data_IF_109595878965
#
_entry.id   IF_109595878965
#
_cell.length_a   1.000
_cell.length_b   1.000
_cell.length_c   1.000
_cell.angle_alpha   90.00
_cell.angle_beta   90.00
_cell.angle_gamma   90.00
#
_symmetry.space_group_name_H-M   'P 1'
#
loop_
_entity.id
_entity.type
_entity.pdbx_description
1 polymer ?
#
# COMPACT_ATOMS: atom_id res chain seq x y z
N UNK A 1 24.05 -7.82 -5.39
CA UNK A 1 23.41 -7.61 -4.15
C UNK A 1 21.87 -7.91 -4.37
N UNK A 2 21.00 -9.22 -4.33
CA UNK A 2 19.68 -9.24 -4.62
C UNK A 2 19.01 -9.05 -3.25
N UNK A 3 18.63 -7.19 -3.08
CA UNK A 3 18.03 -6.92 -1.64
C UNK A 3 16.51 -7.63 -1.65
N UNK A 4 16.24 -8.70 -0.38
CA UNK A 4 15.01 -8.92 -0.39
C UNK A 4 14.22 -8.13 0.47
N UNK A 5 14.17 -6.94 -0.03
CA UNK A 5 13.64 -6.08 0.65
C UNK A 5 11.94 -5.95 0.49
N UNK A 6 11.16 -7.03 -0.27
CA UNK A 6 9.78 -7.44 -0.03
C UNK A 6 9.62 -8.22 0.57
N UNK A 7 10.31 -8.85 1.86
CA UNK A 7 9.53 -10.25 2.72
C UNK A 7 9.02 -9.59 3.55
N UNK A 8 8.03 -9.37 3.99
CA UNK A 8 6.76 -9.34 4.76
C UNK A 8 7.37 -8.06 5.97
N UNK A 9 6.73 -6.98 5.86
CA UNK A 9 7.16 -5.62 6.66
C UNK A 9 5.13 -5.02 6.78
N UNK A 10 5.36 -3.79 7.62
CA UNK A 10 4.42 -3.26 8.64
C UNK A 10 4.38 -2.20 7.07
N UNK A 11 2.86 -1.85 7.10
CA UNK A 11 2.29 -0.77 6.20
C UNK A 11 2.52 0.39 7.48
N UNK A 12 2.76 1.64 7.33
CA UNK A 12 2.60 2.58 7.42
C UNK A 12 2.45 4.08 6.91
N UNK A 13 1.15 5.02 7.62
CA UNK A 13 1.30 6.36 6.58
C UNK A 13 2.87 6.86 6.31
N UNK A 14 3.24 6.88 5.48
CA UNK A 14 3.96 8.32 5.31
C UNK A 14 4.50 9.54 6.43
N UNK A 15 2.77 10.11 5.97
CA UNK A 15 2.83 11.50 7.06
C UNK A 15 1.51 11.67 6.75
N UNK A 16 0.66 12.07 7.79
CA UNK A 16 -0.42 13.07 7.89
C UNK A 16 -1.10 13.44 6.93
N UNK A 17 -0.47 13.91 5.58
CA UNK A 17 -1.19 13.97 4.75
C UNK A 17 -1.45 12.80 3.40
N UNK A 18 -1.01 12.01 4.01
CA UNK A 18 -1.11 10.48 3.31
C UNK A 18 -2.45 9.82 3.14
N UNK A 19 -2.94 10.07 4.84
CA UNK A 19 -4.24 9.90 5.04
C UNK A 19 -5.06 9.97 4.19
N UNK A 20 -5.48 11.22 3.84
CA UNK A 20 -6.64 11.88 3.10
C UNK A 20 -6.55 11.28 1.46
N UNK A 21 -5.50 11.49 1.03
CA UNK A 21 -5.10 10.64 -0.44
C UNK A 21 -5.45 9.11 -0.42
N UNK A 22 -5.21 8.17 0.47
CA UNK A 22 -5.77 6.90 0.26
C UNK A 22 -7.35 6.88 0.40
N UNK A 23 -8.01 8.02 1.15
CA UNK A 23 -9.29 7.77 1.71
C UNK A 23 -10.16 8.77 0.51
N UNK A 24 -9.39 9.33 -0.51
CA UNK A 24 -10.25 10.04 -1.32
C UNK A 24 -11.03 9.14 -2.08
N UNK A 25 -11.28 7.69 -2.47
CA UNK A 25 -11.93 6.63 -2.98
C UNK A 25 -12.98 6.03 -1.96
N UNK A 26 -13.32 6.76 -1.20
CA UNK A 26 -13.92 5.98 -0.13
C UNK A 26 -15.34 4.62 -0.54
N UNK A 27 -15.82 5.52 -1.69
CA UNK A 27 -16.87 4.55 -2.18
C UNK A 27 -16.27 3.00 -2.70
N UNK A 28 -14.88 2.95 -3.38
CA UNK A 28 -14.32 2.20 -4.12
C UNK A 28 -14.20 0.79 -3.08
N UNK A 29 -13.08 1.29 -1.81
CA UNK A 29 -12.81 0.78 -0.56
C UNK A 29 -14.08 0.31 0.00
N UNK A 30 -15.43 0.40 0.30
CA UNK A 30 -16.41 0.12 1.03
C UNK A 30 -16.99 -1.40 0.69
N UNK A 31 -16.57 -1.35 -0.99
CA UNK A 31 -16.89 -3.32 -1.55
C UNK A 31 -15.95 -3.82 -0.88
N UNK A 32 -14.79 -3.81 -0.33
CA UNK A 32 -13.48 -5.06 0.60
C UNK A 32 -13.47 -4.24 2.14
N UNK A 33 -13.82 -3.28 2.71
CA UNK A 33 -13.89 -2.81 3.93
C UNK A 33 -14.63 -1.94 4.41
N UNK A 34 -15.80 -2.04 5.41
CA UNK A 34 -16.49 -0.93 5.42
C UNK A 34 -15.96 0.64 6.89
N UNK A 35 -15.81 1.53 5.57
CA UNK A 35 -15.28 2.82 6.36
C UNK A 35 -16.10 3.16 7.55
N UNK A 36 -15.78 3.94 8.49
CA UNK A 36 -16.27 4.54 9.23
C UNK A 36 -16.79 6.10 9.33
N UNK A 37 -15.88 6.68 7.96
CA UNK A 37 -15.62 8.04 7.93
C UNK A 37 -14.38 8.72 8.88
N UNK A 38 -13.73 8.24 10.12
CA UNK A 38 -13.03 8.74 10.95
C UNK A 38 -11.57 8.14 9.29
N UNK A 39 -10.74 9.37 9.53
CA UNK A 39 -9.61 8.85 8.23
C UNK A 39 -8.58 8.45 9.17
N UNK A 40 -8.02 8.51 10.31
CA UNK A 40 -6.72 7.59 10.69
C UNK A 40 -7.43 5.75 11.19
N UNK A 41 -8.69 5.59 11.13
CA UNK A 41 -9.25 4.24 11.76
C UNK A 41 -9.78 3.68 10.44
N UNK A 42 -10.18 4.87 9.23
CA UNK A 42 -10.51 3.71 7.61
C UNK A 42 -9.11 3.32 7.51
N UNK A 43 -8.01 4.73 7.70
CA UNK A 43 -6.27 4.50 6.87
C UNK A 43 -6.09 2.83 7.81
N UNK A 44 -6.19 2.39 9.00
CA UNK A 44 -5.47 1.28 9.93
C UNK A 44 -6.26 0.14 9.20
N UNK A 45 -7.52 0.18 8.81
CA UNK A 45 -8.55 -0.65 8.58
C UNK A 45 -8.32 -1.25 7.15
N UNK A 46 -7.77 -0.46 6.33
CA UNK A 46 -6.86 -0.43 4.84
C UNK A 46 -6.15 -0.73 4.31
N UNK A 47 -5.10 -0.25 5.88
CA UNK A 47 -3.57 -1.01 5.92
C UNK A 47 -3.80 -2.42 6.40
N UNK A 48 -4.72 -3.04 7.28
CA UNK A 48 -4.40 -4.31 7.87
C UNK A 48 -5.38 -5.20 6.65
N UNK A 49 -5.61 -4.68 5.89
CA UNK A 49 -6.67 -5.77 4.65
C UNK A 49 -5.55 -5.94 3.70
N UNK A 50 -4.70 -4.70 3.53
CA UNK A 50 -3.46 -5.03 2.47
C UNK A 50 -2.28 -5.71 3.13
N UNK A 51 -1.88 -6.02 4.23
CA UNK A 51 -1.34 -7.23 5.09
C UNK A 51 -1.59 -7.78 4.86
N UNK A 52 -3.05 -7.79 5.39
CA UNK A 52 -4.06 -9.52 5.21
C UNK A 52 -3.67 -10.46 4.10
N UNK A 53 -4.26 -9.58 3.12
CA UNK A 53 -4.55 -9.90 1.39
C UNK A 53 -2.35 -10.44 0.93
N UNK A 54 -1.61 -9.96 1.79
CA UNK A 54 -0.70 -10.16 1.19
C UNK A 54 0.21 -9.54 0.14
N UNK A 55 -0.77 -8.09 -0.17
CA UNK A 55 0.19 -7.80 -1.01
C UNK A 55 1.81 -6.93 -1.16
N UNK A 56 2.30 -7.40 -0.15
CA UNK A 56 3.83 -7.10 -0.39
C UNK A 56 4.67 -7.98 -0.92
N UNK A 57 4.08 -9.01 -1.58
CA UNK A 57 4.39 -10.18 -2.10
C UNK A 57 5.43 -10.27 -3.47
N UNK A 58 6.40 -10.57 -3.96
CA UNK A 58 7.24 -9.89 -4.93
C UNK A 58 6.43 -9.85 -5.85
N UNK A 59 5.37 -11.50 -6.29
CA UNK A 59 4.68 -11.24 -7.76
C UNK A 59 3.71 -10.06 -7.78
N UNK A 60 3.60 -9.52 -6.76
CA UNK A 60 2.45 -8.47 -6.97
C UNK A 60 3.21 -7.25 -6.97
N UNK A 61 4.26 -7.08 -7.59
CA UNK A 61 4.77 -5.80 -7.71
C UNK A 61 4.78 -5.82 -9.09
N UNK A 62 4.48 -4.81 -9.64
CA UNK A 62 3.97 -4.04 -10.53
C UNK A 62 5.39 -3.64 -11.25
N UNK A 63 6.06 -2.55 -10.47
CA UNK A 63 7.33 -1.42 -10.85
C UNK A 63 7.73 -1.28 -9.62
N UNK A 64 9.08 -1.41 -9.75
CA UNK A 64 10.31 -0.55 -8.97
C UNK A 64 10.75 0.80 -9.76
N UNK A 65 11.08 2.01 -8.73
CA UNK A 65 11.70 2.89 -9.28
C UNK A 65 12.94 3.37 -7.54
N UNK A 66 14.13 3.36 -8.22
CA UNK A 66 15.14 3.96 -6.89
C UNK A 66 15.11 4.93 -7.03
N UNK A 67 15.21 6.24 -5.82
CA UNK A 67 15.63 6.92 -5.45
C UNK A 67 16.53 7.54 -4.62
N UNK A 68 17.27 8.47 -4.88
CA UNK A 68 18.59 8.75 -3.90
C UNK A 68 19.71 7.80 -3.75
N UNK A 69 19.92 7.58 -4.87
CA UNK A 69 21.10 6.44 -5.36
C UNK A 69 20.96 5.55 -4.65
N UNK A 70 19.50 5.33 -4.52
CA UNK A 70 18.91 3.49 -4.05
C UNK A 70 18.96 3.48 -2.85
N UNK A 71 18.72 4.34 -1.93
CA UNK A 71 18.40 4.79 -0.68
C UNK A 71 16.63 4.23 -0.63
N UNK A 72 16.12 5.05 -1.53
CA UNK A 72 14.52 4.95 -1.20
C UNK A 72 14.34 3.87 -2.54
N UNK A 73 13.60 3.01 -2.31
CA UNK A 73 12.82 2.50 -3.14
C UNK A 73 11.17 2.06 -3.64
N UNK A 74 10.89 3.00 -4.41
CA UNK A 74 9.76 3.11 -4.92
C UNK A 74 8.85 2.32 -5.40
N UNK A 75 8.01 1.61 -4.85
CA UNK A 75 7.43 0.05 -5.62
C UNK A 75 6.12 0.59 -5.91
N UNK A 76 5.63 -0.17 -6.91
CA UNK A 76 3.53 0.06 -7.39
C UNK A 76 3.24 -1.34 -7.03
N UNK A 77 2.34 -2.00 -6.57
CA UNK A 77 1.92 -3.24 -6.59
C UNK A 77 0.12 -3.53 -6.91
N UNK A 78 -0.05 -4.39 -7.50
CA UNK A 78 -1.64 -4.79 -7.59
C UNK A 78 -1.48 -6.45 -7.33
N UNK A 79 -2.59 -6.20 -6.71
CA UNK A 79 -3.60 -7.75 -5.95
C UNK A 79 -4.87 -8.02 -6.35
N UNK A 80 -5.11 -8.94 -6.46
CA UNK A 80 -7.03 -9.00 -6.39
C UNK A 80 -7.76 -9.02 -5.22
N UNK A 81 -8.57 -8.36 -4.72
CA UNK A 81 -8.80 -9.06 -3.07
C UNK A 81 -10.51 -9.52 -3.66
N UNK A 82 -11.21 -10.51 -3.39
CA UNK A 82 -12.71 -10.50 -3.78
C UNK A 82 -13.22 -10.10 -5.19
N UNK A 83 -12.37 -10.14 -5.92
CA UNK A 83 -12.82 -10.06 -7.61
C UNK A 83 -12.54 -8.42 -7.98
N UNK A 84 -12.03 -7.64 -6.71
CA UNK A 84 -11.61 -6.31 -7.08
C UNK A 84 -10.15 -6.04 -7.39
N UNK A 85 -9.98 -5.46 -8.45
CA UNK A 85 -8.03 -5.29 -8.61
C UNK A 85 -7.97 -3.84 -7.62
N UNK A 86 -6.46 -4.37 -6.73
CA UNK A 86 -6.49 -3.06 -5.81
C UNK A 86 -5.05 -2.68 -6.00
N UNK A 87 -4.79 -1.59 -6.66
CA UNK A 87 -3.12 -0.82 -6.69
C UNK A 87 -2.63 -0.43 -5.19
N UNK A 88 -1.34 -0.08 -5.33
CA UNK A 88 -1.21 0.44 -3.94
C UNK A 88 0.14 1.16 -4.27
N UNK A 89 0.76 1.90 -4.19
CA UNK A 89 2.48 2.86 -3.82
C UNK A 89 2.34 2.63 -2.90
N UNK A 90 4.05 2.11 -2.57
CA UNK A 90 4.73 2.05 -1.35
C UNK A 90 6.17 3.06 -1.90
N UNK A 91 6.56 3.57 -0.90
CA UNK A 91 8.09 3.50 -0.64
C UNK A 91 8.65 2.80 0.43
N UNK A 92 9.57 2.65 0.63
CA UNK A 92 10.33 2.00 1.26
C UNK A 92 11.92 2.12 1.57
N UNK A 93 12.68 2.04 2.53
CA UNK A 93 14.14 2.48 2.95
C UNK A 93 14.90 1.19 3.21
N UNK A 94 15.58 1.06 1.88
CA UNK A 94 17.08 0.26 1.99
C UNK A 94 17.36 -0.51 3.25
N UNK A 95 17.13 -1.45 3.98
CA UNK A 95 17.32 -2.19 5.10
C UNK A 95 16.31 -1.58 5.89
N UNK A 96 14.66 -1.46 5.89
CA UNK A 96 14.04 -1.04 6.90
C UNK A 96 12.73 -2.03 6.25
N UNK A 97 11.97 -2.89 7.62
CA UNK A 97 10.72 -3.39 7.34
C UNK A 97 9.72 -2.86 6.92
N UNK A 98 9.61 -1.27 7.05
CA UNK A 98 8.40 -0.43 6.76
C UNK A 98 8.24 0.01 5.64
N UNK A 99 7.32 -0.21 5.22
CA UNK A 99 6.04 0.18 4.00
C UNK A 99 5.68 1.47 4.10
N UNK A 100 6.56 2.60 3.76
CA UNK A 100 5.67 3.70 3.48
C UNK A 100 4.03 3.50 2.98
N UNK A 101 2.96 3.42 3.07
CA UNK A 101 2.19 3.63 2.20
C UNK A 101 2.09 5.07 1.41
N UNK A 102 1.89 5.35 0.33
CA UNK A 102 1.89 6.70 -0.50
C UNK A 102 0.68 6.84 -1.00
N UNK A 103 0.01 6.06 -1.54
CA UNK A 103 -1.70 6.00 -2.53
C UNK A 103 -1.81 4.71 -2.48
N UNK A 104 -3.41 4.32 -2.26
CA UNK A 104 -3.83 3.16 -2.60
C UNK A 104 -5.37 3.51 -3.00
N UNK A 105 -5.31 2.00 -4.26
CA UNK A 105 -6.92 2.61 -4.65
C UNK A 105 -8.01 1.15 -5.35
N UNK A 106 -9.11 1.01 -5.16
CA UNK A 106 -9.89 -0.49 -5.67
C UNK A 106 -10.23 0.27 -7.11
N UNK A 107 -9.86 -0.40 -8.05
CA UNK A 107 -10.14 -0.18 -9.71
C UNK A 107 -11.83 -0.86 -9.74
N UNK A 108 -12.38 0.34 -9.82
CA UNK A 108 -13.66 0.10 -10.61
C UNK A 108 -14.02 0.26 -11.54
N UNK A 109 -14.41 -1.19 -12.10
CA UNK A 109 -14.67 -1.16 -13.79
C UNK A 109 -16.12 -0.47 -14.50
#
# INVERSE_FOLDING_TARGET
MKHDWYKSGKIVPKNANVIPHVMQKKHAWDKLVKLSGNKAEDFAKVSSLLEESGILSEKNILRTREFYNGKIIRSDYKIIINNFEVQAVFETQVGNELFFLKDAWVAIK
#
